data_IF_910823946306
#
_entry.id   IF_910823946306
#
_cell.length_a   1.000
_cell.length_b   1.000
_cell.length_c   1.000
_cell.angle_alpha   90.00
_cell.angle_beta   90.00
_cell.angle_gamma   90.00
#
_symmetry.space_group_name_H-M   'P 1'
#
loop_
_entity.id
_entity.type
_entity.pdbx_description
1 polymer ?
#
# COMPACT_ATOMS: atom_id res chain seq x y z
N UNK A 1 91.15 8.10 -23.35
CA UNK A 1 91.14 9.29 -24.11
C UNK A 1 89.96 10.00 -23.95
N UNK A 2 89.86 10.72 -23.23
CA UNK A 2 88.52 11.24 -23.01
C UNK A 2 88.60 12.89 -23.97
N UNK A 3 87.45 13.06 -23.87
CA UNK A 3 86.71 14.91 -24.41
C UNK A 3 86.65 15.00 -26.04
N UNK A 4 85.52 15.83 -26.57
CA UNK A 4 84.52 16.27 -25.52
C UNK A 4 83.28 16.96 -26.55
N UNK A 5 82.31 17.43 -26.28
CA UNK A 5 81.14 17.99 -26.16
C UNK A 5 80.10 17.81 -27.90
N UNK A 6 78.96 17.73 -27.30
CA UNK A 6 78.00 18.36 -28.86
C UNK A 6 77.62 19.10 -28.16
N UNK A 7 77.20 20.17 -28.68
CA UNK A 7 76.31 21.43 -28.94
C UNK A 7 75.05 21.21 -28.30
N UNK A 8 74.39 22.04 -27.03
CA UNK A 8 73.10 22.32 -26.62
C UNK A 8 72.66 23.26 -27.24
N UNK A 9 71.74 22.13 -28.37
CA UNK A 9 70.48 23.05 -28.63
C UNK A 9 69.05 23.21 -27.83
N UNK A 10 69.34 24.55 -27.82
CA UNK A 10 68.18 25.54 -26.83
C UNK A 10 66.57 25.12 -27.46
N UNK A 11 65.78 24.66 -26.51
CA UNK A 11 64.58 24.50 -26.77
C UNK A 11 64.20 25.35 -24.90
N UNK A 12 63.52 26.46 -25.77
CA UNK A 12 62.57 27.25 -24.91
C UNK A 12 61.58 26.48 -24.07
N UNK A 13 61.36 27.07 -23.03
CA UNK A 13 60.22 26.69 -22.23
C UNK A 13 58.77 26.54 -22.64
N UNK A 14 58.04 25.78 -23.11
CA UNK A 14 56.85 25.46 -23.44
C UNK A 14 56.34 25.93 -21.98
N UNK A 15 55.43 27.10 -22.01
CA UNK A 15 54.55 26.84 -20.63
C UNK A 15 53.24 26.24 -20.90
N UNK A 16 53.33 24.77 -20.69
CA UNK A 16 52.23 24.24 -20.15
C UNK A 16 51.15 25.28 -19.57
N UNK A 17 50.05 25.57 -19.71
CA UNK A 17 49.07 26.51 -19.09
C UNK A 17 48.32 25.18 -18.53
N UNK A 18 49.17 24.38 -17.72
CA UNK A 18 48.22 23.27 -17.38
C UNK A 18 47.08 24.09 -16.36
N UNK A 19 45.74 23.85 -17.06
CA UNK A 19 44.28 23.94 -16.65
C UNK A 19 44.16 23.10 -15.06
N UNK A 20 44.23 23.82 -14.20
CA UNK A 20 44.05 23.22 -12.49
C UNK A 20 43.10 22.37 -12.91
N UNK A 21 43.12 20.81 -12.22
CA UNK A 21 41.89 20.39 -12.81
C UNK A 21 40.47 20.27 -11.83
N UNK A 22 39.66 21.26 -12.22
CA UNK A 22 38.83 21.43 -11.62
C UNK A 22 38.13 20.68 -10.21
N UNK A 23 39.02 20.99 -9.32
CA UNK A 23 38.67 20.58 -7.60
C UNK A 23 37.33 20.34 -7.24
N UNK A 24 36.89 19.31 -8.52
CA UNK A 24 35.18 19.05 -7.95
C UNK A 24 34.82 19.05 -6.62
N UNK A 25 34.68 19.72 -5.84
CA UNK A 25 34.01 19.26 -3.78
C UNK A 25 32.80 18.44 -4.09
N UNK A 26 32.71 17.63 -3.19
CA UNK A 26 31.43 16.95 -2.83
C UNK A 26 31.06 18.18 -2.65
N UNK A 27 30.73 19.12 -1.93
CA UNK A 27 29.45 20.43 -1.88
C UNK A 27 29.18 20.66 -2.68
N UNK A 28 29.43 20.73 -4.26
CA UNK A 28 29.20 21.31 -5.74
C UNK A 28 28.05 19.73 -6.57
N UNK A 29 28.69 18.66 -5.88
CA UNK A 29 27.18 17.56 -6.56
C UNK A 29 26.63 17.43 -5.39
N UNK A 30 26.99 17.82 -4.02
CA UNK A 30 25.53 17.08 -3.18
C UNK A 30 24.45 16.79 -3.52
N UNK A 31 23.55 18.07 -3.56
CA UNK A 31 22.57 18.70 -4.08
C UNK A 31 21.52 17.30 -5.36
N UNK A 32 22.67 16.99 -6.14
CA UNK A 32 22.19 16.23 -7.30
C UNK A 32 22.59 14.64 -6.64
N UNK A 33 23.35 14.21 -5.43
CA UNK A 33 23.51 12.76 -5.01
C UNK A 33 22.27 12.51 -3.58
N UNK A 34 22.00 13.42 -3.04
CA UNK A 34 20.86 13.26 -2.45
C UNK A 34 20.14 12.69 -2.45
N UNK A 35 19.54 13.02 -3.38
CA UNK A 35 18.25 12.37 -4.01
C UNK A 35 17.88 10.96 -4.73
N UNK A 36 19.25 10.35 -4.42
CA UNK A 36 19.83 8.80 -5.01
C UNK A 36 19.83 8.12 -3.40
N UNK A 37 19.57 8.82 -1.92
CA UNK A 37 20.06 8.03 -1.14
C UNK A 37 18.61 7.36 -0.77
N UNK A 38 17.60 6.45 -0.94
CA UNK A 38 16.51 6.05 -0.37
C UNK A 38 16.15 5.62 0.78
N UNK A 39 17.57 5.07 1.34
CA UNK A 39 16.98 4.57 2.39
C UNK A 39 16.82 5.48 3.71
N UNK A 40 16.03 5.51 4.76
CA UNK A 40 15.71 6.30 5.71
C UNK A 40 16.96 6.63 6.62
N UNK A 41 17.48 5.50 7.01
CA UNK A 41 18.92 5.34 7.99
C UNK A 41 20.00 6.21 7.63
N UNK A 42 20.35 6.27 6.16
CA UNK A 42 21.16 7.02 5.45
C UNK A 42 21.08 8.17 5.59
N UNK A 43 19.59 8.58 5.37
CA UNK A 43 19.59 10.17 5.10
C UNK A 43 19.43 10.69 6.63
N UNK A 44 19.13 9.84 7.44
CA UNK A 44 19.37 10.16 8.89
C UNK A 44 20.78 10.78 9.35
N UNK A 45 21.71 9.84 9.08
CA UNK A 45 23.23 9.95 9.03
C UNK A 45 23.57 10.81 8.41
N UNK A 46 23.25 11.56 7.05
CA UNK A 46 23.58 12.31 6.41
C UNK A 46 23.30 13.44 6.52
N UNK A 47 21.86 13.67 7.07
CA UNK A 47 21.70 14.75 7.31
C UNK A 47 22.13 15.92 8.87
N UNK A 48 23.18 14.96 9.46
CA UNK A 48 23.99 15.06 10.47
C UNK A 48 25.11 15.80 10.58
N UNK A 49 26.05 15.45 9.13
CA UNK A 49 27.15 15.85 8.80
C UNK A 49 27.54 17.03 8.64
N UNK A 50 26.88 17.84 8.46
CA UNK A 50 26.98 19.36 8.11
C UNK A 50 25.87 20.19 7.86
N UNK A 51 25.53 21.73 8.42
CA UNK A 51 24.50 22.26 7.78
C UNK A 51 23.86 22.19 6.85
N UNK A 52 25.12 22.46 5.78
CA UNK A 52 24.53 22.09 4.40
C UNK A 52 24.07 20.94 3.99
N UNK A 53 24.31 19.82 4.16
CA UNK A 53 23.57 18.44 4.17
C UNK A 53 22.45 18.74 4.88
N UNK A 54 22.14 18.82 6.10
CA UNK A 54 20.89 19.43 6.61
C UNK A 54 20.34 19.95 5.81
N UNK A 55 20.41 20.83 5.10
CA UNK A 55 19.55 22.03 4.61
C UNK A 55 18.94 21.12 2.95
N UNK A 56 19.77 20.33 2.70
CA UNK A 56 19.42 19.44 1.23
C UNK A 56 18.95 18.73 1.94
N UNK A 57 19.42 17.68 2.58
CA UNK A 57 18.20 16.94 3.33
C UNK A 57 16.91 16.85 3.54
N UNK A 58 16.74 18.20 3.77
CA UNK A 58 15.43 18.66 4.24
C UNK A 58 14.67 19.31 3.25
N UNK A 59 15.15 19.73 2.14
CA UNK A 59 14.70 20.30 0.87
C UNK A 59 14.21 18.95 -0.10
N UNK A 60 15.11 17.72 0.21
CA UNK A 60 14.48 16.63 -0.83
C UNK A 60 14.37 15.71 -0.32
N UNK A 61 13.73 15.38 1.16
CA UNK A 61 13.02 14.56 1.61
C UNK A 61 11.72 14.22 1.44
N UNK A 62 11.51 13.15 0.23
CA UNK A 62 10.19 13.16 -0.21
C UNK A 62 9.00 12.19 0.72
N UNK A 63 9.52 11.13 1.52
CA UNK A 63 8.95 10.60 2.49
C UNK A 63 8.73 10.39 3.67
N UNK A 64 8.10 10.66 5.30
CA UNK A 64 8.37 10.52 6.52
C UNK A 64 7.02 9.26 6.80
N UNK A 65 7.62 8.96 7.79
CA UNK A 65 6.86 8.26 8.61
C UNK A 65 6.96 8.55 10.21
N UNK A 66 5.88 8.74 10.87
CA UNK A 66 5.91 9.21 12.13
C UNK A 66 5.48 7.47 13.36
N UNK A 67 6.28 7.07 14.14
CA UNK A 67 5.44 6.08 14.86
C UNK A 67 4.41 5.90 15.42
N UNK A 68 4.85 7.18 16.30
CA UNK A 68 3.54 7.83 16.80
C UNK A 68 3.38 9.22 16.82
N UNK A 69 2.14 10.05 16.26
CA UNK A 69 2.17 11.11 15.78
C UNK A 69 2.12 11.96 17.21
N UNK A 70 1.97 11.33 18.26
CA UNK A 70 2.22 12.54 19.26
C UNK A 70 3.97 12.64 19.85
N UNK A 71 5.11 12.18 19.15
CA UNK A 71 6.22 12.50 19.30
C UNK A 71 6.73 13.89 18.66
N UNK A 72 5.95 14.62 17.95
CA UNK A 72 6.51 15.82 17.40
C UNK A 72 4.86 16.89 17.00
N UNK A 73 4.80 17.87 16.80
CA UNK A 73 4.27 18.51 16.25
C UNK A 73 3.83 18.75 14.85
N UNK A 74 2.92 18.97 14.25
CA UNK A 74 2.68 19.06 12.53
C UNK A 74 3.95 20.16 12.11
N UNK A 75 3.44 21.54 13.06
CA UNK A 75 4.76 22.27 12.27
C UNK A 75 6.19 22.08 12.27
N UNK A 76 6.51 21.32 13.10
CA UNK A 76 7.84 20.69 13.57
C UNK A 76 8.65 19.63 12.04
N UNK A 77 7.25 19.40 11.64
CA UNK A 77 6.81 18.23 10.60
C UNK A 77 7.71 19.15 9.30
N UNK A 78 6.60 20.12 9.16
CA UNK A 78 6.32 21.00 7.71
C UNK A 78 7.18 22.24 7.80
N UNK A 79 8.34 22.23 9.13
CA UNK A 79 9.73 23.00 8.65
C UNK A 79 10.67 22.67 8.39
N UNK A 80 10.63 21.03 9.19
CA UNK A 80 12.27 20.52 8.93
C UNK A 80 12.04 19.15 7.38
N UNK A 81 10.72 19.49 7.06
CA UNK A 81 10.65 18.76 5.60
C UNK A 81 9.40 19.32 4.76
N UNK A 82 9.58 20.64 4.26
CA UNK A 82 8.61 21.03 3.44
C UNK A 82 8.25 20.84 2.28
N UNK A 83 8.99 19.95 1.34
CA UNK A 83 8.99 19.28 0.46
C UNK A 83 8.58 17.86 0.28
N UNK A 84 7.76 17.35 1.61
CA UNK A 84 7.32 16.01 1.07
C UNK A 84 5.95 15.60 0.43
N UNK A 85 6.32 14.91 -0.31
CA UNK A 85 5.34 13.77 -1.26
C UNK A 85 5.00 12.86 -0.94
N UNK A 86 4.74 12.22 0.64
CA UNK A 86 4.24 11.21 1.07
C UNK A 86 4.71 10.95 2.56
N UNK A 87 3.77 10.99 3.47
CA UNK A 87 3.63 11.19 4.75
C UNK A 87 2.51 9.84 5.49
N UNK A 88 3.34 9.37 6.40
CA UNK A 88 2.56 8.46 7.17
C UNK A 88 2.41 8.47 8.42
N UNK A 89 1.41 8.46 9.14
CA UNK A 89 1.36 8.56 10.78
C UNK A 89 0.34 7.28 11.11
N UNK A 90 0.94 7.22 12.47
CA UNK A 90 0.36 6.06 13.21
C UNK A 90 0.01 6.84 14.82
N UNK A 91 -1.06 6.36 14.85
CA UNK A 91 -1.95 7.14 16.18
C UNK A 91 -1.79 5.62 17.52
N UNK A 92 -2.71 5.00 17.65
CA UNK A 92 -3.07 4.26 18.63
C UNK A 92 -2.38 2.94 19.01
N UNK A 93 -1.79 2.80 20.15
CA UNK A 93 -0.58 1.85 19.80
C UNK A 93 -1.18 0.32 19.48
N UNK A 94 -0.47 -0.83 19.16
CA UNK A 94 -0.44 -2.03 18.32
C UNK A 94 -1.30 -2.82 19.52
N UNK A 95 -1.40 -2.18 20.82
CA UNK A 95 -2.84 -3.04 21.30
C UNK A 95 -4.03 -2.59 21.14
N UNK A 96 -4.33 -1.28 20.37
CA UNK A 96 -5.69 -0.86 19.81
C UNK A 96 -6.59 -1.87 18.91
N UNK A 97 -5.16 -2.95 18.45
CA UNK A 97 -6.00 -3.86 17.12
C UNK A 97 -6.40 -5.27 18.41
N UNK A 98 -6.25 -5.17 19.06
CA UNK A 98 -7.14 -6.27 20.39
C UNK A 98 -8.20 -5.80 21.41
N UNK A 99 -8.43 -4.58 20.87
CA UNK A 99 -9.40 -3.99 21.70
C UNK A 99 -8.98 -3.93 23.30
N UNK A 100 -7.74 -3.37 23.23
CA UNK A 100 -7.17 -3.01 24.54
C UNK A 100 -7.14 -1.65 25.10
N UNK A 101 -7.16 -0.70 23.89
CA UNK A 101 -6.76 0.58 24.31
C UNK A 101 -8.64 1.15 23.82
N UNK A 102 -8.85 2.21 24.81
CA UNK A 102 -9.99 3.10 24.65
C UNK A 102 -10.39 3.50 23.18
N UNK A 103 -11.55 3.87 22.83
CA UNK A 103 -11.36 4.32 21.18
C UNK A 103 -11.22 6.34 21.20
N UNK A 104 -11.61 6.82 22.23
CA UNK A 104 -11.09 8.07 22.64
C UNK A 104 -9.87 8.44 22.94
N UNK A 105 -8.60 7.08 22.85
CA UNK A 105 -7.59 7.40 23.70
C UNK A 105 -6.89 8.38 22.97
N UNK A 106 -7.19 9.03 21.55
CA UNK A 106 -6.83 9.96 20.92
C UNK A 106 -6.21 9.20 19.35
N UNK A 107 -4.98 10.36 18.98
CA UNK A 107 -4.41 9.87 17.34
C UNK A 107 -5.64 10.87 16.40
N UNK A 108 -5.98 11.81 17.16
CA UNK A 108 -7.01 12.76 16.18
C UNK A 108 -5.80 13.37 14.65
N UNK A 109 -6.25 13.46 13.51
CA UNK A 109 -5.77 13.71 12.46
C UNK A 109 -6.06 15.32 11.58
N UNK A 110 -6.83 15.91 12.55
CA UNK A 110 -7.13 16.97 12.39
C UNK A 110 -6.42 18.24 12.72
N UNK A 111 -4.94 18.43 13.20
CA UNK A 111 -3.98 18.97 13.74
C UNK A 111 -3.04 19.04 11.99
N UNK A 112 -2.76 17.58 11.69
CA UNK A 112 -2.37 17.03 10.99
C UNK A 112 -2.45 17.35 9.65
N UNK A 113 -4.09 17.23 9.40
CA UNK A 113 -4.48 18.08 7.83
C UNK A 113 -4.79 19.00 8.03
N UNK A 114 -4.40 20.03 8.80
CA UNK A 114 -4.84 21.36 8.71
C UNK A 114 -3.24 22.19 8.46
N UNK A 115 -2.35 20.87 8.90
CA UNK A 115 -1.06 21.33 8.27
C UNK A 115 -0.70 20.98 7.26
N UNK A 116 -0.94 20.13 6.69
CA UNK A 116 -1.00 19.58 4.93
C UNK A 116 -1.40 20.81 4.24
N UNK A 117 -2.63 21.23 4.64
CA UNK A 117 -3.37 22.30 4.30
C UNK A 117 -2.19 23.62 3.95
N UNK A 118 -2.09 23.94 5.26
CA UNK A 118 -1.98 25.12 4.66
C UNK A 118 -0.10 24.84 3.79
N UNK A 119 0.89 23.92 4.77
CA UNK A 119 2.56 24.07 4.49
C UNK A 119 2.66 22.74 3.61
N UNK A 120 2.54 21.53 3.29
CA UNK A 120 2.67 20.60 2.48
C UNK A 120 2.53 20.51 1.40
N UNK A 121 3.03 22.21 0.78
CA UNK A 121 1.56 21.56 -0.70
C UNK A 121 2.50 21.18 -1.58
N UNK A 122 3.27 19.63 -1.85
CA UNK A 122 3.87 18.88 -2.65
C UNK A 122 3.39 17.21 -2.31
N UNK A 123 2.65 17.47 -1.05
CA UNK A 123 2.24 15.87 -0.41
C UNK A 123 1.03 15.05 -1.83
N UNK A 124 1.18 14.17 -1.79
CA UNK A 124 0.56 13.50 -2.65
C UNK A 124 0.44 11.90 -1.99
N UNK A 125 0.58 11.65 -1.40
CA UNK A 125 0.19 10.36 -0.87
C UNK A 125 0.17 10.57 1.17
N UNK A 126 -0.86 10.20 1.39
CA UNK A 126 -1.21 10.18 3.04
C UNK A 126 -1.58 9.00 3.28
N UNK A 127 -1.00 8.09 4.51
CA UNK A 127 -1.26 6.86 5.29
C UNK A 127 -1.46 7.42 6.52
N UNK A 128 -3.02 7.00 7.20
CA UNK A 128 -3.11 7.36 9.28
C UNK A 128 -3.38 5.86 8.81
N UNK A 129 -2.73 5.48 10.01
CA UNK A 129 -2.85 4.42 10.98
C UNK A 129 -3.00 4.65 12.07
N UNK A 130 -3.97 3.68 12.43
CA UNK A 130 -4.46 3.59 13.49
C UNK A 130 -4.90 5.01 14.02
N UNK A 131 -5.79 6.29 13.38
CA UNK A 131 -6.37 7.43 13.81
C UNK A 131 -7.64 7.60 13.69
N UNK A 132 -7.76 8.77 14.37
CA UNK A 132 -9.24 9.12 14.16
C UNK A 132 -9.01 10.24 13.57
N UNK A 133 -10.14 10.16 12.57
CA UNK A 133 -9.85 10.83 11.39
C UNK A 133 -12.13 11.04 11.00
N UNK A 134 -12.15 12.36 11.01
CA UNK A 134 -13.61 12.82 10.60
C UNK A 134 -13.39 13.59 9.19
N UNK A 135 -14.91 13.41 9.04
CA UNK A 135 -15.44 14.00 7.48
C UNK A 135 -15.06 14.83 7.43
N UNK A 136 -14.92 15.94 8.54
CA UNK A 136 -14.55 17.50 8.28
C UNK A 136 -12.93 17.39 7.61
N UNK A 137 -12.29 16.86 8.36
CA UNK A 137 -10.70 16.04 7.57
C UNK A 137 -10.35 15.74 6.84
N UNK A 138 -11.56 15.06 6.44
CA UNK A 138 -11.44 14.12 4.55
C UNK A 138 -11.90 15.55 3.88
N UNK A 139 -12.65 16.21 4.00
CA UNK A 139 -12.75 17.68 3.51
C UNK A 139 -11.94 18.27 2.85
N UNK A 140 -11.22 18.67 4.56
CA UNK A 140 -9.97 19.61 4.12
C UNK A 140 -8.97 19.00 3.56
N UNK A 141 -8.78 18.00 3.74
CA UNK A 141 -7.64 17.29 2.63
C UNK A 141 -7.71 17.12 1.57
N UNK A 142 -9.24 17.04 0.80
CA UNK A 142 -9.87 17.01 -0.60
C UNK A 142 -10.08 18.28 -1.26
N UNK A 143 -10.30 19.03 -0.40
CA UNK A 143 -10.39 20.67 -1.31
C UNK A 143 -8.39 21.14 -1.00
N UNK A 144 -8.21 20.92 -0.27
CA UNK A 144 -6.51 21.47 -0.24
C UNK A 144 -5.76 20.70 -0.89
N UNK A 145 -6.04 19.72 -2.04
CA UNK A 145 -5.01 18.93 -2.34
C UNK A 145 -5.50 18.62 -4.24
N UNK A 146 -7.06 18.32 -4.16
CA UNK A 146 -7.72 17.67 -5.32
C UNK A 146 -6.59 17.06 -6.10
N UNK A 147 -6.65 17.03 -7.45
CA UNK A 147 -5.97 16.07 -8.33
C UNK A 147 -4.22 15.57 -8.23
N UNK A 148 -3.74 16.36 -6.93
CA UNK A 148 -2.65 16.37 -6.72
C UNK A 148 -2.26 14.97 -5.32
N UNK A 149 -3.33 14.51 -5.17
CA UNK A 149 -3.74 13.74 -4.04
C UNK A 149 -3.60 12.38 -4.71
N UNK A 150 -2.74 11.44 -5.23
CA UNK A 150 -2.52 10.09 -5.31
C UNK A 150 -3.20 9.08 -4.69
N UNK A 151 -2.82 8.96 -3.21
CA UNK A 151 -3.10 7.87 -2.72
C UNK A 151 -3.43 8.30 -1.30
N UNK A 152 -4.48 7.95 -0.66
CA UNK A 152 -4.99 7.82 0.41
C UNK A 152 -5.03 6.74 0.86
N UNK A 153 -4.75 5.97 2.22
CA UNK A 153 -4.61 4.99 3.11
C UNK A 153 -5.09 5.15 4.33
N UNK A 154 -6.42 5.16 4.79
CA UNK A 154 -7.16 5.39 5.84
C UNK A 154 -7.03 3.57 6.23
N UNK A 155 -5.67 3.08 7.33
CA UNK A 155 -5.75 2.03 7.62
C UNK A 155 -5.95 1.71 9.21
N UNK A 156 -7.07 1.02 9.54
CA UNK A 156 -7.48 0.97 10.74
C UNK A 156 -7.70 2.26 11.35
N UNK A 157 -8.92 2.87 10.58
CA UNK A 157 -9.29 4.18 11.32
C UNK A 157 -9.97 3.86 11.64
N UNK A 158 -10.85 5.31 12.34
CA UNK A 158 -12.37 4.95 12.74
C UNK A 158 -12.74 6.81 12.93
N UNK A 159 -13.73 7.21 12.63
CA UNK A 159 -14.54 8.29 13.19
C UNK A 159 -15.18 9.58 12.14
N UNK A 160 -15.13 8.76 10.69
CA UNK A 160 -15.50 9.06 9.45
C UNK A 160 -16.58 9.10 8.91
N UNK A 161 -17.41 9.09 7.74
CA UNK A 161 -18.60 8.32 7.42
C UNK A 161 -18.42 8.55 6.00
N UNK A 162 -19.36 7.50 4.93
CA UNK A 162 -19.25 7.75 3.66
C UNK A 162 -19.30 9.31 3.03
N UNK A 163 -19.64 10.58 3.53
CA UNK A 163 -19.94 11.32 3.09
C UNK A 163 -18.44 12.05 3.00
N UNK A 164 -17.34 11.61 4.00
CA UNK A 164 -15.65 11.91 3.80
C UNK A 164 -15.31 11.29 2.96
N UNK A 165 -15.50 9.78 2.50
CA UNK A 165 -15.54 9.11 1.59
C UNK A 165 -15.67 9.89 -0.12
N UNK A 166 -16.80 10.60 0.04
CA UNK A 166 -17.66 10.87 -1.01
C UNK A 166 -17.10 12.66 -1.56
N UNK A 167 -16.30 12.97 -0.55
CA UNK A 167 -15.51 14.34 -0.65
C UNK A 167 -14.40 14.25 -0.83
N UNK A 168 -13.58 13.33 -0.88
CA UNK A 168 -12.29 12.43 -1.46
C UNK A 168 -12.43 12.10 -2.60
N UNK A 169 -13.16 11.45 -3.10
CA UNK A 169 -13.69 10.73 -4.56
C UNK A 169 -13.92 11.96 -5.48
N UNK A 170 -14.53 12.95 -5.01
CA UNK A 170 -15.10 14.31 -5.52
C UNK A 170 -14.41 15.20 -6.16
N UNK A 171 -13.42 15.38 -5.63
CA UNK A 171 -12.38 16.39 -5.32
C UNK A 171 -11.10 15.63 -5.72
N UNK A 172 -10.77 14.83 -5.73
CA UNK A 172 -9.18 14.05 -5.88
C UNK A 172 -9.17 12.77 -7.25
N UNK A 173 -9.88 13.40 -8.77
CA UNK A 173 -10.30 12.61 -9.92
C UNK A 173 -9.23 11.66 -9.80
N UNK A 174 -7.98 11.84 -9.52
CA UNK A 174 -6.36 11.53 -10.37
C UNK A 174 -6.12 10.40 -8.96
N UNK A 175 -6.95 10.19 -8.04
CA UNK A 175 -6.87 9.11 -7.49
C UNK A 175 -6.39 7.83 -7.65
N UNK A 176 -5.16 7.00 -7.11
CA UNK A 176 -4.37 5.98 -7.81
C UNK A 176 -4.60 4.94 -6.51
N UNK A 177 -4.79 5.19 -5.64
CA UNK A 177 -4.77 4.54 -4.19
C UNK A 177 -5.56 4.86 -3.11
N UNK A 178 -6.49 4.03 -2.92
CA UNK A 178 -7.91 4.21 -2.18
C UNK A 178 -7.83 3.09 -1.14
N UNK A 179 -7.26 3.12 -0.07
CA UNK A 179 -7.55 2.41 1.24
C UNK A 179 -7.94 2.53 2.97
N UNK A 180 -8.99 1.71 2.72
CA UNK A 180 -10.30 1.44 4.19
C UNK A 180 -9.65 0.31 5.02
N UNK A 181 -9.12 -0.48 4.59
CA UNK A 181 -8.68 -2.05 5.42
C UNK A 181 -9.01 -1.93 6.98
N UNK A 182 -9.90 -2.22 7.64
CA UNK A 182 -9.95 -2.66 8.82
C UNK A 182 -10.19 -1.36 9.34
N UNK A 183 -11.01 -0.20 8.89
CA UNK A 183 -11.55 0.69 8.98
C UNK A 183 -13.00 1.13 9.64
N UNK A 184 -13.26 1.48 10.82
CA UNK A 184 -14.59 1.46 10.96
C UNK A 184 -15.23 3.12 10.87
N UNK A 185 -16.38 2.95 10.25
CA UNK A 185 -16.86 4.36 9.61
C UNK A 185 -18.77 4.17 9.89
N UNK A 186 -19.72 5.37 9.59
CA UNK A 186 -20.53 5.18 9.34
C UNK A 186 -21.04 5.22 8.02
N UNK A 187 -21.26 3.67 7.32
CA UNK A 187 -22.63 3.72 5.94
C UNK A 187 -23.51 4.83 5.98
N UNK A 188 -23.61 5.93 5.60
CA UNK A 188 -25.12 6.26 4.90
C UNK A 188 -25.37 5.78 3.62
N UNK A 189 -24.61 5.99 2.82
CA UNK A 189 -25.20 5.43 1.41
C UNK A 189 -23.70 5.33 0.79
N UNK A 190 -23.94 4.26 -0.87
CA UNK A 190 -23.14 4.30 -1.40
C UNK A 190 -22.11 5.07 -2.41
N UNK A 191 -22.82 6.30 -2.59
CA UNK A 191 -22.72 7.32 -4.01
C UNK A 191 -20.81 7.49 -3.58
N UNK A 192 -20.09 7.25 -2.88
CA UNK A 192 -18.70 7.02 -3.19
C UNK A 192 -17.99 6.41 -4.22
N UNK A 193 -18.17 4.87 -4.01
CA UNK A 193 -18.39 4.33 -5.08
C UNK A 193 -18.82 4.24 -6.54
N UNK A 194 -19.89 4.88 -6.78
CA UNK A 194 -20.51 5.20 -7.87
C UNK A 194 -20.11 6.36 -8.61
N UNK A 195 -19.40 7.97 -7.43
CA UNK A 195 -18.62 8.78 -8.23
C UNK A 195 -17.49 8.66 -8.66
N UNK A 196 -16.91 7.19 -8.42
CA UNK A 196 -15.46 6.18 -8.62
C UNK A 196 -15.89 5.73 -9.99
N UNK A 197 -16.77 5.06 -10.24
CA UNK A 197 -17.59 4.38 -11.16
C UNK A 197 -17.62 5.55 -12.97
N UNK A 198 -17.99 6.82 -11.96
CA UNK A 198 -18.81 7.42 -13.16
C UNK A 198 -17.76 8.63 -13.94
N UNK A 199 -16.17 8.67 -12.76
CA UNK A 199 -15.48 9.87 -13.10
C UNK A 199 -13.74 9.12 -13.00
N UNK A 200 -13.77 8.51 -12.71
CA UNK A 200 -11.85 8.07 -11.98
C UNK A 200 -11.69 7.03 -13.06
N UNK A 201 -10.47 6.76 -13.49
CA UNK A 201 -9.78 6.25 -14.55
C UNK A 201 -8.35 5.72 -14.35
N UNK A 202 -7.54 6.97 -13.21
CA UNK A 202 -6.62 6.24 -12.68
C UNK A 202 -6.31 5.47 -11.57
N UNK A 203 -7.31 4.84 -11.43
CA UNK A 203 -7.36 3.61 -10.06
C UNK A 203 -6.33 2.52 -10.17
N UNK A 204 -5.61 2.39 -9.38
CA UNK A 204 -4.72 1.14 -9.37
C UNK A 204 -5.04 -0.04 -8.07
N UNK A 205 -5.17 0.63 -7.11
CA UNK A 205 -5.25 0.16 -5.77
C UNK A 205 -6.89 0.09 -5.27
N UNK A 206 -7.83 -0.61 -4.79
CA UNK A 206 -9.15 -0.04 -3.98
C UNK A 206 -9.03 -1.54 -3.47
N UNK A 207 -9.15 -0.54 -2.06
CA UNK A 207 -9.03 -1.81 -0.83
C UNK A 207 -9.59 -1.68 0.22
N UNK A 208 -11.13 -1.85 0.44
CA UNK A 208 -11.91 -1.95 1.67
C UNK A 208 -12.16 -3.46 2.05
N UNK A 209 -11.08 -3.94 2.13
CA UNK A 209 -11.03 -5.52 2.82
C UNK A 209 -11.50 -5.23 4.44
N UNK A 210 -12.18 -6.43 4.93
CA UNK A 210 -12.91 -6.28 6.27
C UNK A 210 -13.10 -4.56 6.58
N UNK A 211 -14.00 -4.47 5.53
CA UNK A 211 -15.14 -3.34 6.22
C UNK A 211 -16.63 -3.82 6.08
N UNK A 212 -17.52 -3.30 6.66
CA UNK A 212 -18.84 -3.74 6.63
C UNK A 212 -19.37 -2.28 5.40
N UNK A 213 -19.87 -2.92 4.48
CA UNK A 213 -20.90 -1.94 3.55
C UNK A 213 -21.70 -2.46 2.76
N UNK A 214 -23.03 -2.49 3.06
CA UNK A 214 -23.94 -3.06 2.65
C UNK A 214 -25.07 -2.01 1.66
N UNK A 215 -24.78 -0.72 1.33
CA UNK A 215 -25.19 0.40 0.11
C UNK A 215 -24.26 0.19 -1.03
N UNK A 216 -23.42 -0.13 -0.84
CA UNK A 216 -22.58 -0.26 -2.37
C UNK A 216 -23.31 -1.04 -3.22
N UNK A 217 -23.19 -1.12 -4.85
CA UNK A 217 -23.68 -1.57 -6.05
C UNK A 217 -22.62 -1.84 -6.72
N UNK A 218 -22.37 -3.52 -6.51
CA UNK A 218 -21.41 -4.61 -7.10
C UNK A 218 -21.14 -4.13 -8.94
N UNK A 219 -22.37 -3.02 -9.56
CA UNK A 219 -22.24 -2.71 -11.06
C UNK A 219 -20.88 -1.47 -10.86
N UNK A 220 -20.93 -0.52 -9.94
CA UNK A 220 -19.98 0.86 -9.99
C UNK A 220 -18.96 -0.45 -9.61
N UNK A 221 -18.59 -1.50 -8.83
CA UNK A 221 -17.07 -2.37 -9.29
C UNK A 221 -16.55 -2.65 -10.46
N UNK A 222 -17.85 -2.78 -11.47
CA UNK A 222 -17.84 -3.47 -12.81
C UNK A 222 -17.12 -2.26 -13.95
N UNK A 223 -17.65 -1.02 -13.05
CA UNK A 223 -17.71 -0.12 -13.95
C UNK A 223 -16.78 0.77 -13.64
N UNK A 224 -15.92 0.81 -12.61
CA UNK A 224 -14.52 0.81 -12.54
C UNK A 224 -13.50 0.01 -13.06
N UNK A 225 -13.66 -1.19 -12.86
CA UNK A 225 -12.76 -2.04 -13.63
C UNK A 225 -12.64 -1.98 -15.04
N UNK A 226 -13.80 -1.65 -15.61
CA UNK A 226 -14.13 -0.97 -17.08
C UNK A 226 -13.04 -0.14 -17.92
N UNK A 227 -13.26 1.15 -16.84
CA UNK A 227 -12.87 2.33 -16.89
C UNK A 227 -11.51 2.62 -16.61
N UNK A 228 -10.94 1.82 -15.42
CA UNK A 228 -9.28 1.56 -15.06
C UNK A 228 -8.71 0.28 -15.70
N UNK A 229 -9.23 -0.03 -16.28
CA UNK A 229 -9.12 -1.43 -16.78
C UNK A 229 -7.43 -1.35 -17.82
N UNK A 230 -6.47 -0.43 -17.37
CA UNK A 230 -4.63 -0.70 -17.52
C UNK A 230 -4.48 -0.36 -16.65
N UNK A 231 -4.89 0.13 -15.43
CA UNK A 231 -4.17 0.77 -14.64
C UNK A 231 -4.38 -0.06 -12.94
N UNK A 232 -5.64 -0.56 -13.27
CA UNK A 232 -6.61 -1.48 -11.83
C UNK A 232 -5.64 -3.10 -11.71
N UNK A 233 -4.61 -2.81 -10.70
CA UNK A 233 -3.78 -4.16 -10.21
C UNK A 233 -4.60 -4.82 -8.74
N UNK A 234 -5.02 -4.08 -7.77
CA UNK A 234 -5.63 -4.58 -6.97
C UNK A 234 -6.76 -4.48 -6.22
N UNK A 235 -7.53 -5.30 -6.46
CA UNK A 235 -8.77 -4.84 -5.33
C UNK A 235 -9.04 -5.91 -4.62
N UNK A 236 -9.31 -5.58 -3.00
CA UNK A 236 -10.00 -5.60 -1.61
C UNK A 236 -11.19 -5.27 -1.58
N UNK A 237 -11.83 -6.07 -1.24
CA UNK A 237 -13.51 -5.76 -0.85
C UNK A 237 -14.10 -6.69 0.21
N UNK A 238 -14.91 -5.96 0.80
CA UNK A 238 -15.73 -6.65 1.86
C UNK A 238 -17.01 -8.04 1.97
N UNK A 239 -18.05 -7.95 1.91
CA UNK A 239 -19.00 -9.43 1.57
C UNK A 239 -19.83 -9.35 0.70
N UNK A 240 -19.37 -8.99 -0.71
CA UNK A 240 -19.93 -8.95 -1.80
C UNK A 240 -20.38 -10.99 -1.92
N UNK A 241 -21.53 -10.80 -2.58
CA UNK A 241 -21.72 -11.94 -3.39
C UNK A 241 -20.57 -12.30 -4.63
N UNK A 242 -19.78 -13.04 -4.63
CA UNK A 242 -18.53 -13.10 -5.31
C UNK A 242 -19.66 -13.43 -7.12
N UNK A 243 -20.63 -14.16 -7.14
CA UNK A 243 -21.24 -14.37 -8.33
C UNK A 243 -21.89 -12.82 -8.65
N UNK A 244 -21.84 -11.86 -8.06
CA UNK A 244 -22.47 -10.31 -8.64
C UNK A 244 -21.09 -9.73 -8.95
N UNK A 245 -20.04 -10.36 -8.82
CA UNK A 245 -18.47 -9.96 -9.23
C UNK A 245 -17.96 -10.56 -10.57
N UNK A 246 -19.11 -11.47 -10.99
CA UNK A 246 -18.51 -12.05 -12.45
C UNK A 246 -18.19 -11.20 -13.51
N UNK A 247 -19.35 -9.56 -13.82
CA UNK A 247 -18.94 -8.94 -14.75
C UNK A 247 -17.17 -8.45 -14.31
N UNK A 248 -17.22 -8.07 -12.80
CA UNK A 248 -15.71 -7.04 -12.49
C UNK A 248 -14.91 -8.08 -12.63
N UNK A 249 -15.08 -9.57 -12.57
CA UNK A 249 -13.37 -10.31 -12.63
C UNK A 249 -13.39 -10.35 -14.65
N UNK A 250 -14.59 -10.50 -15.19
CA UNK A 250 -14.31 -10.62 -16.70
C UNK A 250 -13.47 -8.63 -16.95
N UNK A 251 -13.69 -7.58 -16.63
CA UNK A 251 -13.42 -6.41 -16.78
C UNK A 251 -12.13 -6.06 -16.47
N UNK A 252 -11.69 -6.68 -15.49
CA UNK A 252 -10.38 -6.74 -14.37
C UNK A 252 -9.15 -7.16 -15.13
N UNK A 253 -9.03 -7.53 -16.45
CA UNK A 253 -8.13 -8.25 -16.92
C UNK A 253 -6.89 -7.85 -16.95
N UNK A 254 -5.93 -6.72 -15.99
CA UNK A 254 -4.83 -6.79 -15.02
C UNK A 254 -4.90 -6.94 -14.03
N UNK A 255 -5.64 -7.67 -12.97
CA UNK A 255 -6.18 -8.00 -11.64
C UNK A 255 -4.78 -8.61 -11.51
N UNK A 256 -4.08 -8.70 -10.42
CA UNK A 256 -2.63 -9.58 -9.73
C UNK A 256 -3.56 -9.51 -8.66
N UNK A 257 -4.28 -8.61 -7.47
CA UNK A 257 -4.87 -8.94 -6.42
C UNK A 257 -6.17 -8.95 -6.37
N UNK A 258 -6.86 -9.99 -5.70
CA UNK A 258 -8.14 -9.87 -5.36
C UNK A 258 -8.21 -10.71 -3.91
N UNK A 259 -8.77 -9.67 -2.63
CA UNK A 259 -9.40 -10.46 -1.49
C UNK A 259 -10.73 -9.85 -1.02
N UNK A 260 -11.17 -10.64 -0.65
CA UNK A 260 -12.47 -10.55 0.29
C UNK A 260 -13.50 -11.45 -0.95
N UNK A 261 -14.77 -10.86 -0.83
CA UNK A 261 -15.99 -11.08 -1.62
C UNK A 261 -15.85 -12.67 -0.60
N UNK A 262 -18.00 -13.19 -0.71
CA UNK A 262 -18.61 -13.35 -0.17
C UNK A 262 -18.95 -15.10 -0.63
N UNK A 263 -18.61 -16.18 -0.58
CA UNK A 263 -18.69 -17.53 -1.14
C UNK A 263 -19.66 -18.05 -0.39
N UNK A 264 -20.97 -17.62 -0.10
CA UNK A 264 -22.23 -18.18 -0.11
C UNK A 264 -22.78 -19.53 -0.20
N UNK A 265 -22.16 -20.86 0.63
CA UNK A 265 -22.36 -22.36 0.31
C UNK A 265 -24.29 -22.34 -0.01
N UNK A 266 -24.75 -22.88 -0.94
CA UNK A 266 -25.96 -23.15 -1.09
C UNK A 266 -26.19 -24.61 -1.04
N UNK A 267 -26.94 -25.88 -0.66
CA UNK A 267 -27.15 -27.10 -0.80
C UNK A 267 -27.60 -27.28 -1.77
N UNK A 268 -29.06 -26.61 -2.07
CA UNK A 268 -29.30 -26.79 -3.40
C UNK A 268 -28.48 -26.59 -4.89
N UNK A 269 -27.71 -26.26 -5.00
CA UNK A 269 -26.34 -25.88 -5.98
C UNK A 269 -25.23 -25.95 -5.37
N UNK A 270 -24.78 -27.53 -5.52
CA UNK A 270 -23.36 -27.90 -5.32
C UNK A 270 -22.18 -27.25 -6.64
N UNK A 271 -22.45 -26.97 -7.52
CA UNK A 271 -21.69 -26.49 -8.29
C UNK A 271 -21.57 -25.20 -8.76
N UNK A 272 -22.15 -24.11 -7.57
CA UNK A 272 -22.58 -22.75 -7.79
C UNK A 272 -21.48 -22.03 -8.73
N UNK A 273 -20.42 -22.06 -8.03
CA UNK A 273 -19.72 -21.38 -8.49
C UNK A 273 -18.38 -22.03 -9.40
N UNK A 274 -18.56 -22.79 -10.09
CA UNK A 274 -17.78 -23.94 -10.97
C UNK A 274 -17.49 -22.98 -12.07
N UNK A 275 -18.47 -22.08 -12.64
CA UNK A 275 -18.18 -21.31 -13.80
C UNK A 275 -17.59 -20.23 -13.64
N UNK A 276 -16.79 -19.87 -12.69
CA UNK A 276 -16.02 -18.55 -12.05
C UNK A 276 -15.22 -18.46 -12.79
N UNK A 277 -14.73 -17.55 -13.49
CA UNK A 277 -13.32 -16.90 -14.58
C UNK A 277 -12.99 -15.90 -14.03
N UNK A 278 -11.92 -16.11 -13.36
CA UNK A 278 -10.96 -15.10 -12.94
C UNK A 278 -10.12 -14.50 -13.80
N UNK A 279 -9.91 -13.41 -13.34
CA UNK A 279 -8.60 -12.83 -14.07
C UNK A 279 -7.39 -13.20 -14.18
N UNK A 280 -6.49 -13.16 -15.88
CA UNK A 280 -5.65 -14.01 -16.27
C UNK A 280 -4.46 -14.01 -15.57
N UNK A 281 -4.04 -13.04 -15.16
CA UNK A 281 -2.92 -12.18 -14.28
C UNK A 281 -3.16 -12.34 -12.30
N UNK A 282 -4.56 -12.80 -12.10
CA UNK A 282 -4.70 -12.76 -10.69
C UNK A 282 -3.38 -14.27 -10.05
N UNK A 283 -2.91 -13.61 -8.99
CA UNK A 283 -1.90 -14.46 -8.60
C UNK A 283 -1.44 -14.41 -6.79
N UNK A 284 -2.39 -13.73 -6.23
CA UNK A 284 -2.52 -13.05 -4.88
C UNK A 284 -3.77 -12.68 -4.62
N UNK A 285 -4.43 -14.21 -3.58
CA UNK A 285 -5.81 -13.96 -3.30
C UNK A 285 -5.81 -14.45 -2.11
N UNK A 286 -7.40 -13.91 -1.55
CA UNK A 286 -8.04 -14.97 -0.65
C UNK A 286 -9.53 -15.01 -0.86
N UNK A 287 -10.28 -15.49 -0.33
CA UNK A 287 -11.51 -15.74 -1.05
C UNK A 287 -12.38 -15.87 0.61
N UNK A 288 -12.95 -14.64 0.79
CA UNK A 288 -14.15 -14.83 2.60
C UNK A 288 -14.55 -16.13 2.22
N UNK A 289 -14.89 -16.78 3.11
CA UNK A 289 -15.84 -18.30 3.27
C UNK A 289 -15.11 -19.22 2.64
N UNK A 290 -14.49 -18.97 1.69
CA UNK A 290 -13.96 -20.16 1.25
C UNK A 290 -14.33 -22.16 1.76
N UNK A 291 -15.12 -23.04 1.14
CA UNK A 291 -15.37 -23.70 1.61
C UNK A 291 -14.90 -25.00 0.71
N UNK A 292 -14.50 -26.39 1.19
CA UNK A 292 -13.82 -27.38 0.53
C UNK A 292 -14.65 -27.80 -0.87
N UNK A 293 -16.24 -27.41 -0.90
CA UNK A 293 -17.06 -27.15 -2.41
C UNK A 293 -16.91 -26.75 -3.50
N UNK A 294 -16.10 -25.53 -2.68
CA UNK A 294 -15.63 -24.31 -3.99
C UNK A 294 -13.85 -24.02 -4.11
N UNK A 295 -13.29 -24.72 -3.18
CA UNK A 295 -11.87 -24.55 -3.19
C UNK A 295 -11.36 -24.94 -4.78
N UNK A 296 -12.06 -25.80 -5.43
CA UNK A 296 -11.55 -26.41 -7.19
C UNK A 296 -11.80 -25.47 -7.86
N UNK A 297 -12.46 -24.11 -7.46
CA UNK A 297 -12.00 -23.30 -8.74
C UNK A 297 -10.96 -22.32 -8.70
N UNK A 298 -9.61 -22.88 -7.40
CA UNK A 298 -8.28 -22.45 -7.65
C UNK A 298 -7.68 -23.07 -7.97
N UNK A 299 -7.99 -24.42 -8.39
CA UNK A 299 -7.09 -25.34 -9.27
C UNK A 299 -6.39 -25.24 -10.33
N UNK A 300 -7.40 -24.10 -11.19
CA UNK A 300 -6.38 -23.90 -13.01
C UNK A 300 -5.89 -23.21 -12.60
N UNK A 301 -5.59 -22.78 -11.90
CA UNK A 301 -4.40 -21.24 -11.88
C UNK A 301 -3.33 -21.47 -10.38
N UNK A 302 -3.60 -22.66 -9.62
CA UNK A 302 -2.69 -22.36 -8.26
C UNK A 302 -1.70 -22.64 -8.40
N UNK A 303 -0.93 -22.84 -9.99
CA UNK A 303 0.26 -22.75 -9.72
C UNK A 303 1.49 -21.08 -10.04
N UNK A 304 0.46 -20.66 -10.56
CA UNK A 304 0.63 -19.27 -10.61
C UNK A 304 0.47 -18.39 -9.42
N UNK A 305 -0.55 -19.09 -8.35
CA UNK A 305 -0.56 -18.72 -6.84
C UNK A 305 0.70 -18.26 -6.34
N UNK A 306 1.00 -16.79 -5.66
CA UNK A 306 2.28 -16.41 -5.20
C UNK A 306 1.65 -15.75 -3.45
N UNK A 307 0.79 -15.56 -3.61
CA UNK A 307 0.17 -14.77 -1.97
C UNK A 307 -1.15 -15.91 -2.04
N UNK A 308 -1.27 -16.37 -0.85
CA UNK A 308 -3.03 -16.89 -0.65
C UNK A 308 -2.97 -16.34 0.57
N UNK A 309 -4.21 -15.80 0.66
CA UNK A 309 -5.04 -15.28 2.25
C UNK A 309 -6.01 -16.29 2.49
N UNK A 310 -5.56 -17.25 3.48
CA UNK A 310 -7.03 -18.01 4.15
C UNK A 310 -7.62 -17.77 5.38
N UNK A 311 -7.28 -16.54 5.96
CA UNK A 311 -7.54 -16.22 7.20
C UNK A 311 -9.03 -16.39 7.63
N UNK A 312 -9.42 -16.21 6.70
CA UNK A 312 -11.36 -16.49 6.43
C UNK A 312 -11.92 -17.68 5.65
N UNK A 313 -11.28 -18.36 5.59
CA UNK A 313 -11.58 -19.21 4.17
C UNK A 313 -12.01 -20.71 5.70
N UNK A 314 -13.37 -21.05 5.36
CA UNK A 314 -13.84 -22.34 5.89
C UNK A 314 -13.88 -23.82 5.56
N UNK A 315 -11.99 -23.64 5.29
CA UNK A 315 -11.44 -24.89 4.62
C UNK A 315 -11.00 -25.30 6.35
N UNK A 316 -10.88 -27.09 6.25
CA UNK A 316 -9.93 -28.31 7.21
C UNK A 316 -8.72 -27.77 7.18
N UNK A 317 -7.74 -28.80 7.64
CA UNK A 317 -6.66 -29.01 7.67
C UNK A 317 -5.81 -29.78 6.72
N UNK A 318 -7.13 -30.63 6.14
CA UNK A 318 -7.10 -31.61 4.98
C UNK A 318 -6.77 -30.79 3.57
N UNK A 319 -8.11 -29.85 3.56
CA UNK A 319 -8.61 -29.13 2.73
C UNK A 319 -7.18 -28.09 2.08
N UNK A 320 -6.62 -27.28 3.48
CA UNK A 320 -5.28 -26.79 3.66
C UNK A 320 -3.89 -27.54 2.91
N UNK A 321 -4.22 -28.34 3.54
CA UNK A 321 -3.06 -29.17 2.78
C UNK A 321 -3.08 -29.93 0.96
N UNK A 322 -4.44 -29.91 0.78
CA UNK A 322 -4.36 -30.06 -0.67
C UNK A 322 -4.26 -29.16 -1.74
N UNK A 323 -4.60 -27.90 -1.16
CA UNK A 323 -4.51 -26.44 -1.69
C UNK A 323 -3.13 -26.49 -2.06
N UNK A 324 -2.70 -26.38 -0.72
CA UNK A 324 -1.16 -25.87 -0.65
C UNK A 324 0.13 -26.88 -1.57
N UNK A 325 -0.63 -27.79 -1.85
CA UNK A 325 0.15 -28.90 -2.65
C UNK A 325 -0.10 -28.42 -4.17
N UNK A 326 -0.79 -27.71 -4.39
CA UNK A 326 -0.78 -27.27 -6.07
C UNK A 326 0.10 -26.05 -6.23
N UNK A 327 -0.28 -25.25 -5.00
CA UNK A 327 0.78 -23.97 -4.89
C UNK A 327 2.21 -23.55 -5.13
N UNK A 328 3.11 -24.92 -5.83
CA UNK A 328 4.36 -24.40 -5.85
C UNK A 328 5.52 -23.69 -5.55
N UNK A 329 4.61 -21.99 -6.47
CA UNK A 329 5.49 -21.03 -6.35
C UNK A 329 5.19 -19.88 -4.95
N UNK A 330 4.23 -20.11 -4.15
CA UNK A 330 3.92 -19.73 -3.16
C UNK A 330 5.02 -19.13 -2.13
N UNK A 331 4.95 -17.76 -2.42
CA UNK A 331 5.80 -16.82 -1.19
C UNK A 331 5.13 -16.62 0.03
N UNK A 332 3.96 -16.63 0.28
CA UNK A 332 3.18 -15.47 1.05
C UNK A 332 2.10 -16.57 1.85
N UNK A 333 1.89 -16.86 3.19
CA UNK A 333 0.39 -17.84 3.30
C UNK A 333 0.14 -17.58 4.55
N UNK A 334 -1.06 -16.45 4.51
CA UNK A 334 -1.93 -16.10 5.30
C UNK A 334 -3.03 -17.07 6.12
N UNK A 335 -3.18 -17.62 7.18
CA UNK A 335 -3.66 -19.10 7.83
C UNK A 335 -4.06 -18.11 9.02
N UNK A 336 -5.46 -18.82 10.14
CA UNK A 336 -5.74 -18.87 10.93
C UNK A 336 -4.80 -19.57 11.98
N UNK A 337 -4.59 -19.22 13.08
CA UNK A 337 -3.69 -19.82 14.09
C UNK A 337 -4.06 -21.33 14.61
N UNK A 338 -5.69 -21.81 14.41
CA UNK A 338 -5.99 -22.70 14.52
C UNK A 338 -5.72 -23.64 13.61
N UNK A 339 -5.07 -23.36 12.21
CA UNK A 339 -4.68 -24.06 11.27
C UNK A 339 -3.12 -23.97 11.41
N UNK A 340 -2.80 -23.78 12.18
CA UNK A 340 -1.10 -23.56 12.34
C UNK A 340 -0.21 -24.79 13.06
N UNK A 341 -1.01 -25.32 13.75
CA UNK A 341 -0.21 -26.51 15.12
C UNK A 341 -0.19 -27.39 14.05
N UNK A 342 -1.04 -27.87 12.92
CA UNK A 342 -1.29 -28.74 11.89
C UNK A 342 -0.16 -28.82 10.71
N UNK A 343 -0.41 -26.97 10.29
CA UNK A 343 0.30 -26.89 9.27
C UNK A 343 1.87 -27.21 9.76
N UNK A 344 2.37 -27.28 10.50
CA UNK A 344 3.79 -26.86 10.90
C UNK A 344 4.19 -28.26 10.48
N UNK A 345 3.38 -29.20 11.24
CA UNK A 345 3.63 -30.70 11.07
C UNK A 345 3.65 -31.12 9.84
N UNK A 346 2.91 -30.83 8.53
CA UNK A 346 2.68 -30.99 7.38
C UNK A 346 3.81 -30.58 6.21
N UNK A 347 3.72 -29.18 6.29
CA UNK A 347 4.71 -27.84 5.86
C UNK A 347 6.46 -28.53 5.62
N UNK A 348 6.39 -28.90 6.77
CA UNK A 348 7.85 -29.38 7.00
C UNK A 348 7.99 -30.52 6.07
N UNK A 349 6.89 -31.09 5.34
CA UNK A 349 6.73 -32.60 5.12
C UNK A 349 6.81 -32.24 3.15
N UNK A 350 5.72 -31.13 3.01
CA UNK A 350 6.20 -30.57 1.48
C UNK A 350 6.71 -29.77 1.20
N UNK A 351 8.03 -29.47 1.82
CA UNK A 351 9.12 -29.07 0.95
C UNK A 351 9.11 -28.04 0.64
N UNK A 352 8.23 -27.01 1.08
CA UNK A 352 8.67 -25.18 0.51
C UNK A 352 9.67 -24.92 1.08
N UNK A 353 10.48 -24.55 -0.08
CA UNK A 353 12.08 -24.51 0.01
C UNK A 353 12.45 -23.14 0.54
N UNK A 354 12.97 -22.60 1.53
CA UNK A 354 13.97 -21.48 2.06
C UNK A 354 13.35 -20.21 2.04
N UNK A 355 12.23 -19.69 0.85
CA UNK A 355 12.15 -18.67 0.96
C UNK A 355 10.93 -18.48 1.09
N UNK A 356 9.36 -18.94 1.84
CA UNK A 356 8.30 -18.99 2.19
C UNK A 356 8.62 -18.05 3.43
N UNK A 357 7.67 -17.01 3.29
CA UNK A 357 7.96 -15.96 4.66
C UNK A 357 5.86 -16.42 5.48
N UNK A 358 6.17 -17.05 6.41
CA UNK A 358 4.73 -16.96 7.03
C UNK A 358 4.55 -15.69 7.73
N UNK A 359 3.74 -14.88 7.25
CA UNK A 359 3.05 -13.77 8.80
C UNK A 359 1.89 -14.17 9.31
N UNK A 360 1.83 -13.63 10.54
CA UNK A 360 1.27 -14.67 11.50
C UNK A 360 0.12 -13.11 11.76
N UNK A 361 -0.99 -13.04 12.02
CA UNK A 361 -2.07 -12.26 12.20
C UNK A 361 -2.98 -12.89 13.20
N UNK A 362 -2.80 -12.63 14.84
CA UNK A 362 -4.17 -13.05 15.63
C UNK A 362 -5.02 -12.06 15.26
N UNK A 363 -5.78 -12.17 14.90
CA UNK A 363 -7.44 -11.37 14.51
C UNK A 363 -8.56 -12.30 14.97
N UNK A 364 -8.86 -12.66 16.18
CA UNK A 364 -9.87 -12.54 16.98
C UNK A 364 -10.83 -11.70 16.65
N UNK A 365 -12.56 -11.53 15.94
CA UNK A 365 -13.25 -10.54 16.47
C UNK A 365 -14.07 -11.46 17.11
N UNK A 366 -14.47 -11.33 17.93
CA UNK A 366 -15.44 -11.51 19.02
C UNK A 366 -17.12 -11.54 18.07
N UNK A 367 -18.06 -12.89 17.94
CA UNK A 367 -19.20 -12.65 17.22
C UNK A 367 -19.98 -12.00 17.68
#
# INVERSE_FOLDING_TARGET
>A
MEDPDIKKCRLTPKMIIATPPLLISVDDVIEQVMPYITDSNDRDSASLVCRRWFKIDSETREHVTMALCYTSTPDRLSRRFPNLRSLKLKGKPRAAMFNLIPENWGGFVTPWVNEIAASLRRLKSVHFRRMIVSDLDLDVLAKSRLDELEALKLDKCSGFSTDGLLSIVKHCRRIKTLLMEESSFLEKDGQWLHELALHNTSLEVLNFYMTEFNKINPKDLETIARNCRRSLISVKVGDLEILELVGFFKAATNLEEFCGGSLNEDIGRPEKYMNLTFPPKLCRLGLSYLGANEMPILFPFAAQIRKLDLLYALLETEDHCTLIQKCPNLEVLEVNLDSISILFTNVLKIGLGGKSHLYYSNKFKSF
#
